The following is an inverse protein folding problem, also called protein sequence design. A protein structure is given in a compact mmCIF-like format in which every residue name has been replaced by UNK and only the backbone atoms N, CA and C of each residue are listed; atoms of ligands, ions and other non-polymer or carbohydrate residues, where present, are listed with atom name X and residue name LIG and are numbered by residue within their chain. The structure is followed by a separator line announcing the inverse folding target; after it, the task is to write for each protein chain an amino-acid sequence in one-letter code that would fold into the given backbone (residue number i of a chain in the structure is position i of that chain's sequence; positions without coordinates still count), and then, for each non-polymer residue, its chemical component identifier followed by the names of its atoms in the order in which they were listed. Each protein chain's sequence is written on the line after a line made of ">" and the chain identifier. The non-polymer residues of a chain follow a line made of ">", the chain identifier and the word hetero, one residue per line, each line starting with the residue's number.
data_IF_553158118341
#
_entry.id   IF_553158118341
#
_cell.length_a   1.000
_cell.length_b   1.000
_cell.length_c   1.000
_cell.angle_alpha   90.00
_cell.angle_beta   90.00
_cell.angle_gamma   90.00
#
_symmetry.space_group_name_H-M   'P 1'
#
loop_
_entity.id
_entity.type
_entity.pdbx_description
1 polymer ?
#
# COMPACT_ATOMS: atom_id res chain seq x y z
N UNK A 1 -1.74 -13.01 -27.37
CA UNK A 1 -2.33 -13.71 -27.00
C UNK A 1 -3.24 -13.36 -25.76
N UNK A 2 -4.02 -12.23 -26.31
CA UNK A 2 -5.10 -11.41 -24.85
C UNK A 2 -5.88 -12.17 -24.24
N UNK A 3 -5.76 -12.34 -22.85
CA UNK A 3 -6.89 -13.16 -22.65
C UNK A 3 -8.00 -12.09 -22.30
N UNK A 4 -9.19 -12.76 -22.87
CA UNK A 4 -10.50 -11.34 -22.85
C UNK A 4 -11.07 -11.60 -21.81
N UNK A 5 -10.93 -10.79 -20.48
CA UNK A 5 -11.45 -10.99 -19.09
C UNK A 5 -12.67 -10.40 -19.19
N UNK A 6 -14.16 -11.71 -18.86
CA UNK A 6 -14.87 -11.44 -19.31
C UNK A 6 -15.70 -9.65 -18.00
N UNK A 7 -16.43 -9.34 -18.82
CA UNK A 7 -16.81 -7.73 -18.36
C UNK A 7 -17.19 -7.42 -16.82
N UNK A 8 -18.26 -8.79 -16.17
CA UNK A 8 -18.09 -9.08 -15.22
C UNK A 8 -17.09 -8.78 -14.30
N UNK A 9 -16.27 -9.51 -14.65
CA UNK A 9 -14.95 -9.24 -14.06
C UNK A 9 -14.13 -7.94 -14.09
N UNK A 10 -14.25 -7.05 -14.63
CA UNK A 10 -14.02 -5.77 -14.85
C UNK A 10 -14.50 -4.76 -14.15
N UNK A 11 -15.84 -5.00 -13.20
CA UNK A 11 -16.75 -4.32 -12.73
C UNK A 11 -15.91 -4.38 -10.99
N UNK A 12 -15.43 -5.54 -10.97
CA UNK A 12 -15.26 -5.98 -9.34
C UNK A 12 -13.48 -6.02 -9.25
N UNK A 13 -12.53 -5.10 -9.92
CA UNK A 13 -10.99 -5.20 -10.05
C UNK A 13 -10.49 -5.12 -8.37
N UNK A 14 -10.54 -3.83 -7.79
CA UNK A 14 -10.82 -3.20 -6.76
C UNK A 14 -10.73 -3.74 -5.68
N UNK A 15 -12.40 -4.21 -6.06
CA UNK A 15 -12.69 -5.24 -4.44
C UNK A 15 -11.78 -6.19 -4.58
N UNK A 16 -11.40 -7.35 -5.41
CA UNK A 16 -10.90 -8.33 -5.10
C UNK A 16 -9.45 -8.07 -4.53
N UNK A 17 -8.41 -6.39 -5.57
CA UNK A 17 -7.31 -6.03 -4.50
C UNK A 17 -7.47 -5.90 -3.72
N UNK A 18 -8.67 -5.58 -2.89
CA UNK A 18 -9.04 -5.11 -0.91
C UNK A 18 -9.44 -6.30 -0.36
N UNK A 19 -9.44 -7.31 -0.99
CA UNK A 19 -9.62 -8.42 -0.63
C UNK A 19 -8.12 -9.21 0.02
N UNK A 20 -8.01 -9.37 -1.40
CA UNK A 20 -6.04 -9.63 -1.30
C UNK A 20 -5.38 -9.03 -0.10
N UNK A 21 -5.39 -7.66 0.04
CA UNK A 21 -4.95 -6.48 0.57
C UNK A 21 -5.04 -7.15 2.50
N UNK A 22 -6.31 -7.29 2.72
CA UNK A 22 -7.10 -7.32 3.47
C UNK A 22 -6.72 -9.22 4.26
N UNK A 23 -6.71 -9.92 3.47
CA UNK A 23 -6.32 -11.31 3.57
C UNK A 23 -4.24 -11.37 3.84
N UNK A 24 -3.99 -10.57 3.14
CA UNK A 24 -2.29 -9.99 3.16
C UNK A 24 -1.71 -9.57 4.95
N UNK A 25 -2.98 -8.74 5.48
CA UNK A 25 -2.92 -8.13 6.18
C UNK A 25 -3.07 -8.86 7.21
N UNK A 26 -4.21 -9.56 7.26
CA UNK A 26 -4.30 -10.59 8.11
C UNK A 26 -3.50 -12.03 8.57
N UNK A 27 -2.85 -12.59 7.36
CA UNK A 27 -1.81 -13.43 7.56
C UNK A 27 -0.72 -13.46 7.61
N UNK A 28 0.02 -12.10 7.16
CA UNK A 28 1.06 -11.71 7.35
C UNK A 28 2.26 -12.27 8.46
N UNK A 29 1.38 -11.92 9.42
CA UNK A 29 1.61 -12.19 10.91
C UNK A 29 1.89 -13.50 11.42
N UNK A 30 1.19 -14.06 11.14
CA UNK A 30 0.77 -15.56 11.47
C UNK A 30 1.78 -16.55 10.50
N UNK A 31 2.19 -15.94 9.32
CA UNK A 31 3.42 -16.54 8.89
C UNK A 31 4.63 -16.32 9.30
N UNK A 32 5.09 -15.46 10.35
CA UNK A 32 6.14 -15.08 10.46
C UNK A 32 7.39 -14.48 9.54
N UNK A 33 8.36 -14.72 10.17
CA UNK A 33 9.31 -15.16 9.18
C UNK A 33 9.85 -15.97 8.29
N UNK A 34 8.99 -17.00 7.49
CA UNK A 34 9.21 -17.73 6.73
C UNK A 34 9.31 -17.38 5.25
N UNK A 35 10.32 -18.50 4.32
CA UNK A 35 10.10 -18.40 3.19
C UNK A 35 8.64 -17.51 2.09
N UNK A 36 7.72 -19.23 3.06
CA UNK A 36 6.00 -18.46 2.54
C UNK A 36 5.43 -17.06 2.75
N UNK A 37 5.78 -16.51 3.76
CA UNK A 37 5.41 -14.75 3.76
C UNK A 37 6.58 -14.34 2.62
N UNK A 38 7.99 -14.41 2.57
CA UNK A 38 8.59 -13.81 1.55
C UNK A 38 7.56 -13.71 0.13
N UNK A 39 7.64 -14.68 0.15
CA UNK A 39 6.58 -15.12 -1.22
C UNK A 39 5.46 -14.53 -1.65
N UNK A 40 4.61 -14.92 -0.18
CA UNK A 40 3.13 -14.45 -0.27
C UNK A 40 3.38 -12.46 -0.26
N UNK A 41 4.65 -11.84 0.32
CA UNK A 41 4.49 -10.32 0.49
C UNK A 41 5.03 -10.33 -1.28
N UNK A 42 6.01 -10.68 -1.73
CA UNK A 42 6.36 -10.53 -3.31
C UNK A 42 4.61 -10.80 -4.88
N UNK A 43 3.98 -11.65 -4.26
CA UNK A 43 2.52 -11.81 -5.12
C UNK A 43 2.16 -10.62 -4.35
N UNK A 44 1.83 -10.16 -3.23
CA UNK A 44 1.09 -8.48 -2.65
C UNK A 44 1.11 -8.03 -4.09
N UNK A 45 2.69 -7.36 -4.38
CA UNK A 45 3.55 -6.45 -4.53
C UNK A 45 2.61 -6.82 -5.83
N UNK A 46 3.15 -7.89 -6.77
CA UNK A 46 2.87 -8.34 -7.71
C UNK A 46 1.44 -7.59 -8.26
N UNK A 47 0.70 -7.97 -7.40
CA UNK A 47 -0.61 -7.85 -7.70
C UNK A 47 -1.06 -6.64 -7.81
N UNK A 48 -0.78 -5.84 -6.35
CA UNK A 48 -1.01 -4.69 -6.52
C UNK A 48 -0.31 -3.93 -7.47
N UNK A 49 0.76 -3.90 -8.03
CA UNK A 49 1.64 -3.46 -9.24
C UNK A 49 0.36 -3.93 -10.69
N UNK A 50 0.10 -4.66 -11.04
CA UNK A 50 -0.88 -5.65 -12.16
C UNK A 50 -1.99 -4.44 -12.24
N UNK A 51 -2.33 -4.53 -10.69
CA UNK A 51 -4.00 -3.78 -10.67
C UNK A 51 -3.44 -1.75 -11.33
N UNK A 52 -2.72 -1.74 -10.53
CA UNK A 52 -2.35 -0.31 -10.67
C UNK A 52 -2.30 -0.02 -12.59
N UNK A 53 -1.50 -1.01 -13.12
CA UNK A 53 -1.32 -0.92 -14.27
C UNK A 53 -2.52 -0.76 -15.25
N UNK A 54 -3.80 -1.63 -14.33
CA UNK A 54 -4.94 -1.25 -15.48
C UNK A 54 -5.60 -0.24 -14.93
N UNK A 55 -5.40 0.40 -13.94
CA UNK A 55 -6.07 1.75 -13.30
C UNK A 55 -5.06 2.97 -14.43
N UNK A 56 -3.53 2.61 -15.04
CA UNK A 56 -2.92 3.44 -15.32
C UNK A 56 -3.53 4.17 -17.29
N UNK A 57 -4.09 2.86 -17.44
CA UNK A 57 -4.43 3.03 -18.84
C UNK A 57 -2.87 3.03 -19.90
N UNK A 58 -2.85 2.90 -20.79
CA UNK A 58 -1.93 3.38 -22.16
C UNK A 58 -0.60 3.58 -21.57
N UNK A 59 -0.69 4.29 -20.48
CA UNK A 59 0.64 5.48 -20.19
C UNK A 59 2.01 4.04 -20.27
N UNK A 60 2.68 3.95 -21.14
CA UNK A 60 3.66 3.37 -21.47
C UNK A 60 4.77 3.33 -20.63
N UNK A 61 5.32 4.69 -20.05
CA UNK A 61 6.51 5.03 -19.03
C UNK A 61 6.05 4.71 -17.69
N UNK A 62 5.22 4.82 -17.33
CA UNK A 62 4.48 4.45 -15.87
C UNK A 62 4.61 2.98 -15.65
N UNK A 63 4.19 2.18 -16.86
CA UNK A 63 4.51 0.88 -16.71
C UNK A 63 5.39 1.00 -16.68
N UNK A 64 6.46 1.06 -17.56
CA UNK A 64 7.95 0.42 -17.82
C UNK A 64 8.77 0.76 -16.10
N UNK A 65 8.29 1.80 -15.41
CA UNK A 65 8.60 2.38 -14.22
C UNK A 65 7.99 1.17 -13.01
N UNK A 66 6.96 1.17 -12.78
CA UNK A 66 6.58 0.09 -11.93
C UNK A 66 6.81 -1.34 -12.24
N UNK A 67 7.24 -2.30 -13.72
CA UNK A 67 7.76 -3.59 -13.56
C UNK A 67 9.52 -2.94 -12.95
N UNK A 68 10.04 -1.99 -13.54
CA UNK A 68 11.11 -1.95 -13.20
C UNK A 68 11.61 -1.51 -11.17
N UNK A 69 10.77 -1.17 -10.80
CA UNK A 69 10.51 -1.22 -9.68
C UNK A 69 10.33 -2.47 -8.63
N UNK A 70 9.67 -3.24 -8.99
CA UNK A 70 9.22 -4.39 -8.85
C UNK A 70 10.61 -5.41 -9.16
N UNK A 71 11.28 -5.38 -10.22
CA UNK A 71 12.04 -6.13 -10.51
C UNK A 71 13.04 -5.76 -9.49
N UNK A 72 13.02 -4.77 -9.04
CA UNK A 72 14.28 -3.81 -8.27
C UNK A 72 14.21 -4.53 -6.94
N UNK A 73 12.56 -4.51 -6.59
CA UNK A 73 12.67 -4.92 -4.97
C UNK A 73 12.98 -6.68 -5.13
N UNK A 74 12.69 -7.31 -6.23
CA UNK A 74 12.89 -8.76 -6.07
C UNK A 74 14.36 -8.83 -6.36
N UNK A 75 15.36 -8.13 -7.14
CA UNK A 75 16.20 -8.86 -7.22
C UNK A 75 17.16 -8.38 -5.65
N UNK A 76 17.19 -6.60 -5.02
CA UNK A 76 17.42 -6.78 -3.82
C UNK A 76 16.84 -7.76 -2.54
N UNK A 77 15.51 -7.95 -2.40
CA UNK A 77 15.25 -9.10 -2.24
C UNK A 77 16.24 -10.40 -2.36
N UNK A 78 16.37 -10.59 -3.35
CA UNK A 78 17.11 -11.88 -3.51
C UNK A 78 18.86 -11.71 -2.98
N UNK A 79 19.10 -10.62 -3.15
CA UNK A 79 20.57 -10.10 -2.87
C UNK A 79 20.76 -10.33 -1.59
N UNK A 80 19.87 -9.49 -0.65
CA UNK A 80 19.93 -9.94 1.15
C UNK A 80 19.31 -10.94 1.40
N UNK A 81 18.48 -12.24 0.73
CA UNK A 81 18.40 -13.80 1.11
C UNK A 81 19.66 -14.42 0.73
N UNK A 82 20.62 -14.48 -0.43
CA UNK A 82 21.82 -14.85 -0.72
C UNK A 82 22.89 -14.95 0.42
N UNK A 83 23.07 -14.03 1.01
CA UNK A 83 24.33 -14.12 2.17
C UNK A 83 24.88 -13.38 1.21
N UNK A 84 24.90 -12.83 -0.12
CA UNK A 84 25.69 -12.10 -1.07
C UNK A 84 26.38 -11.02 -0.33
N UNK A 85 27.90 -10.62 0.02
CA UNK A 85 28.34 -9.49 0.37
C UNK A 85 27.83 -9.59 2.18
N UNK A 86 27.90 -10.14 2.91
CA UNK A 86 26.84 -9.87 4.51
C UNK A 86 27.04 -8.92 5.22
N UNK A 87 28.23 -8.00 4.39
CA UNK A 87 28.47 -6.62 4.92
C UNK A 87 27.83 -5.49 4.43
N UNK A 88 27.22 -5.70 3.28
CA UNK A 88 25.90 -5.21 2.60
C UNK A 88 24.70 -5.43 2.73
N UNK A 89 24.48 -6.40 3.82
CA UNK A 89 23.01 -6.68 4.02
C UNK A 89 22.19 -6.23 4.27
N UNK A 90 22.18 -4.87 4.88
CA UNK A 90 21.80 -3.53 5.38
C UNK A 90 21.51 -2.75 4.55
N UNK A 91 22.22 -2.34 3.54
CA UNK A 91 22.17 -2.18 2.47
C UNK A 91 20.79 -2.39 1.80
N UNK A 92 21.22 -3.83 1.45
CA UNK A 92 20.26 -4.75 0.53
C UNK A 92 18.77 -4.44 1.05
N UNK A 93 18.45 -4.30 2.26
CA UNK A 93 17.15 -4.19 2.71
C UNK A 93 16.76 -3.14 2.39
N UNK A 94 17.94 -2.01 2.95
CA UNK A 94 17.11 -0.66 2.58
C UNK A 94 17.08 0.08 1.35
N UNK A 95 17.39 -0.75 0.41
CA UNK A 95 17.00 -0.69 -1.45
C UNK A 95 15.92 -1.34 -1.60
N UNK A 96 15.42 -2.80 -0.94
CA UNK A 96 14.00 -4.10 -1.21
C UNK A 96 13.13 -2.32 -0.78
N UNK A 97 13.22 -2.27 0.76
CA UNK A 97 11.96 -1.39 1.00
C UNK A 97 12.01 0.60 0.15
N UNK A 98 13.19 0.59 -0.48
CA UNK A 98 13.10 1.76 -0.93
C UNK A 98 11.93 1.59 -2.11
N UNK A 99 12.42 0.79 -3.02
CA UNK A 99 11.95 0.22 -4.18
C UNK A 99 10.32 0.15 -3.77
N UNK A 100 10.14 -0.58 -2.42
CA UNK A 100 9.01 -1.26 -2.22
C UNK A 100 7.79 -0.06 -1.92
N UNK A 101 8.52 0.95 -1.40
CA UNK A 101 7.59 2.48 -0.71
C UNK A 101 7.46 3.20 -2.07
N UNK A 102 8.39 3.37 -3.06
CA UNK A 102 8.51 4.11 -4.26
C UNK A 102 7.72 2.98 -5.62
N UNK A 103 7.09 1.69 -5.49
CA UNK A 103 6.08 1.08 -5.96
C UNK A 103 4.54 1.18 -5.50
N UNK A 104 4.84 1.31 -4.49
CA UNK A 104 3.40 1.44 -3.86
C UNK A 104 2.85 3.05 -3.79
N UNK A 105 4.04 3.69 -3.97
CA UNK A 105 3.51 5.45 -4.44
C UNK A 105 2.88 5.67 -5.08
N UNK A 106 4.12 4.90 -6.57
CA UNK A 106 3.21 5.04 -7.65
C UNK A 106 1.95 4.44 -8.23
N UNK A 107 1.63 3.07 -7.40
CA UNK A 107 0.13 2.63 -7.69
C UNK A 107 -0.72 3.32 -6.69
N UNK A 108 -0.50 3.85 -5.66
CA UNK A 108 -1.43 4.55 -4.84
C UNK A 108 -2.17 5.97 -5.75
N UNK A 109 -0.92 7.19 -6.39
CA UNK A 109 -1.02 7.72 -7.57
C UNK A 109 -1.92 6.91 -8.29
N UNK A 110 -1.62 6.21 -9.13
CA UNK A 110 -2.51 5.65 -10.06
C UNK A 110 -3.66 5.02 -9.91
N UNK A 111 -4.12 4.76 -8.55
CA UNK A 111 -5.80 4.82 -8.67
C UNK A 111 -6.15 5.78 -7.74
N UNK A 112 -5.67 6.42 -7.13
CA UNK A 112 -6.03 8.11 -6.71
C UNK A 112 -6.62 8.79 -8.54
N UNK A 113 -5.19 8.73 -9.14
CA UNK A 113 -6.18 9.66 -11.01
C UNK A 113 -6.96 8.49 -11.24
N UNK A 114 -7.04 7.87 -11.27
CA UNK A 114 -8.52 7.06 -11.82
C UNK A 114 -9.58 6.91 -11.00
N UNK A 115 -9.98 7.19 -9.87
CA UNK A 115 -10.83 7.42 -8.88
C UNK A 115 -11.34 9.44 -9.36
N UNK A 116 -10.58 10.40 -10.02
CA UNK A 116 -10.45 11.63 -9.89
C UNK A 116 -10.99 11.77 -11.31
N UNK A 117 -10.33 10.54 -12.36
CA UNK A 117 -11.03 10.86 -13.64
C UNK A 117 -12.29 10.17 -14.17
N UNK A 118 -12.86 9.55 -13.35
CA UNK A 118 -14.32 8.76 -13.04
C UNK A 118 -15.19 10.11 -13.51
N UNK A 119 -16.28 9.90 -14.28
CA UNK A 119 -17.52 10.78 -14.28
C UNK A 119 -18.33 9.72 -13.67
N UNK A 120 -18.58 8.61 -12.77
CA UNK A 120 -19.56 7.87 -12.13
C UNK A 120 -18.62 7.01 -11.31
N UNK A 121 -19.51 7.10 -10.09
CA UNK A 121 -19.19 6.22 -9.11
C UNK A 121 -19.91 4.89 -8.92
N UNK A 122 -19.16 3.83 -9.03
CA UNK A 122 -19.60 2.71 -9.19
C UNK A 122 -18.53 2.10 -8.05
N UNK A 123 -19.60 0.95 -7.30
CA UNK A 123 -19.03 0.44 -6.12
C UNK A 123 -17.04 -0.18 -6.46
N UNK A 124 -17.20 -0.04 -7.47
CA UNK A 124 -15.20 -0.26 -7.91
C UNK A 124 -14.56 0.61 -7.55
N UNK A 125 -15.25 1.44 -7.41
CA UNK A 125 -14.58 3.22 -7.09
C UNK A 125 -14.65 3.63 -5.76
N UNK A 126 -15.26 2.72 -4.66
CA UNK A 126 -15.64 2.68 -3.47
C UNK A 126 -14.09 1.89 -3.28
N UNK A 127 -14.22 0.81 -3.59
CA UNK A 127 -13.23 -0.38 -3.54
C UNK A 127 -11.39 0.51 -3.44
N UNK A 128 -11.62 1.04 -4.67
CA UNK A 128 -10.48 1.67 -4.93
C UNK A 128 -9.71 2.95 -4.56
N UNK A 129 -11.04 3.64 -3.98
CA UNK A 129 -10.58 4.55 -2.22
C UNK A 129 -9.94 4.04 -1.17
N UNK A 130 -10.74 2.98 -0.45
CA UNK A 130 -10.24 1.89 0.52
C UNK A 130 -8.75 1.67 -0.06
N UNK A 131 -8.70 1.19 -0.97
CA UNK A 131 -7.41 0.18 -1.19
C UNK A 131 -6.40 1.47 -1.37
N UNK A 132 -6.66 2.85 -1.65
CA UNK A 132 -5.79 3.69 -1.78
C UNK A 132 -5.08 4.18 -0.33
N UNK A 133 -6.29 4.11 0.61
CA UNK A 133 -5.99 4.05 1.98
C UNK A 133 -5.37 3.55 2.39
N UNK A 134 -5.19 2.18 2.41
CA UNK A 134 -4.16 0.69 2.93
C UNK A 134 -3.13 1.11 2.02
N UNK A 135 -3.29 1.34 0.47
CA UNK A 135 -1.88 1.77 0.49
C UNK A 135 -1.17 2.87 0.66
N UNK A 136 -1.50 4.28 1.39
CA UNK A 136 -0.83 4.67 1.77
C UNK A 136 -0.38 4.36 3.51
N UNK A 137 -1.36 3.47 4.03
CA UNK A 137 -0.72 3.41 5.44
C UNK A 137 0.59 2.08 5.18
N UNK A 138 0.67 1.41 4.29
CA UNK A 138 1.78 0.78 3.84
C UNK A 138 3.12 1.50 3.49
N UNK A 139 2.35 2.58 2.78
CA UNK A 139 3.90 4.07 2.27
C UNK A 139 4.53 3.96 3.53
N UNK A 140 3.68 4.95 4.23
CA UNK A 140 4.20 5.45 5.97
C UNK A 140 5.27 3.89 6.58
N UNK A 141 4.24 2.32 6.50
CA UNK A 141 5.11 1.28 7.06
C UNK A 141 6.68 1.31 6.90
N UNK A 142 6.82 1.34 5.19
CA UNK A 142 8.10 1.73 4.21
C UNK A 142 8.95 2.70 5.16
N UNK A 143 8.49 3.56 4.95
CA UNK A 143 9.22 4.66 5.46
C UNK A 143 9.93 4.68 7.13
N UNK A 144 8.26 3.87 8.08
CA UNK A 144 9.70 3.78 9.27
C UNK A 144 10.50 2.40 9.29
N UNK A 145 10.26 1.93 8.34
CA UNK A 145 10.74 0.16 8.41
C UNK A 145 12.77 1.01 7.86
N UNK A 146 12.44 1.99 6.89
CA UNK A 146 13.51 2.79 6.52
C UNK A 146 14.61 3.35 7.68
N UNK A 147 14.12 4.08 8.20
CA UNK A 147 13.75 4.70 9.62
C UNK A 147 14.33 3.87 10.72
N UNK A 148 14.08 2.84 10.99
CA UNK A 148 14.65 1.91 11.83
C UNK A 148 16.10 1.14 11.42
N UNK A 149 16.03 1.02 9.67
CA UNK A 149 17.48 0.84 9.33
C UNK A 149 18.36 1.68 9.85
N UNK A 150 18.12 3.01 9.67
CA UNK A 150 19.17 4.48 10.17
C UNK A 150 19.49 4.57 11.44
N UNK A 151 18.23 4.65 12.75
CA UNK A 151 18.20 4.42 13.59
C UNK A 151 17.38 2.99 14.44
N UNK A 152 17.92 2.02 14.80
CA UNK A 152 17.05 1.25 15.39
C UNK A 152 16.22 1.43 16.67
N UNK A 153 16.55 2.75 17.34
CA UNK A 153 16.19 3.09 18.71
C UNK A 153 14.89 4.08 18.22
N UNK A 154 14.40 4.20 16.93
CA UNK A 154 13.49 4.90 16.36
C UNK A 154 11.76 4.45 16.90
N UNK A 155 11.67 3.59 17.35
CA UNK A 155 10.39 2.94 18.02
C UNK A 155 10.64 1.95 19.35
N UNK A 156 9.66 2.22 20.88
CA UNK A 156 9.41 1.11 21.21
C UNK A 156 8.35 0.47 21.06
N UNK A 157 8.80 -1.16 21.33
CA UNK A 157 7.78 -2.11 21.40
C UNK A 157 7.67 -2.89 22.38
N UNK A 158 6.34 -3.48 22.52
CA UNK A 158 5.30 -3.91 23.76
C UNK A 158 6.70 -5.37 25.00
N UNK A 159 7.50 -5.49 23.70
CA UNK A 159 8.29 -6.75 23.92
C UNK A 159 9.48 -6.08 23.64
N UNK A 160 10.97 -6.90 24.58
CA UNK A 160 12.25 -6.94 23.69
C UNK A 160 12.20 -7.55 22.91
N UNK A 161 12.71 -7.27 21.02
CA UNK A 161 12.57 -7.57 19.93
C UNK A 161 13.55 -8.30 19.92
N UNK A 162 13.64 -9.62 20.92
CA UNK A 162 14.77 -10.75 20.83
C UNK A 162 14.39 -11.42 19.70
N UNK A 163 15.10 -11.26 18.54
CA UNK A 163 15.35 -11.82 17.58
C UNK A 163 14.80 -11.70 16.28
N UNK A 164 14.09 -11.03 16.32
CA UNK A 164 13.29 -10.66 14.84
C UNK A 164 13.19 -9.60 14.03
N UNK A 165 14.16 -8.85 13.87
CA UNK A 165 14.51 -7.41 13.03
C UNK A 165 13.34 -7.30 12.05
N UNK A 166 13.46 -8.70 10.67
CA UNK A 166 12.83 -9.12 9.99
C UNK A 166 10.59 -8.31 10.38
N UNK A 167 10.36 -9.43 11.33
CA UNK A 167 9.04 -9.05 11.51
C UNK A 167 9.02 -8.10 12.06
N UNK A 168 9.51 -7.07 12.38
CA UNK A 168 9.39 -5.63 13.14
C UNK A 168 9.35 -4.87 12.18
N UNK A 169 10.33 -4.85 11.28
CA UNK A 169 10.24 -4.39 10.26
C UNK A 169 8.45 -4.47 9.12
N UNK A 170 8.54 -5.67 8.65
CA UNK A 170 7.77 -6.25 7.90
C UNK A 170 6.06 -6.32 8.73
N UNK A 171 5.81 -6.65 9.97
CA UNK A 171 4.55 -6.82 10.66
C UNK A 171 4.34 -5.46 12.00
N UNK A 172 5.12 -5.13 12.43
CA UNK A 172 4.61 -4.58 13.68
C UNK A 172 4.52 -3.49 13.38
N UNK A 173 5.58 -2.92 12.04
CA UNK A 173 5.40 -0.79 11.95
C UNK A 173 4.22 -1.16 10.79
N UNK A 174 3.91 -2.29 10.05
CA UNK A 174 2.60 -2.21 9.27
C UNK A 174 1.71 -2.23 10.43
N UNK A 175 1.40 -2.35 11.39
CA UNK A 175 0.16 -2.54 12.52
C UNK A 175 0.47 -1.13 13.16
N UNK A 176 1.48 -0.34 13.74
CA UNK A 176 1.83 0.65 13.77
C UNK A 176 1.24 1.79 13.04
N UNK A 177 1.65 1.65 12.05
CA UNK A 177 0.80 2.62 10.50
C UNK A 177 -0.63 2.45 10.41
N UNK A 178 -1.30 1.19 10.46
CA UNK A 178 -2.61 1.26 10.15
C UNK A 178 -3.51 1.74 11.03
N UNK A 179 -2.69 1.09 12.78
CA UNK A 179 -3.08 1.68 14.10
C UNK A 179 -2.93 3.79 13.29
N UNK A 180 -2.03 4.19 13.45
CA UNK A 180 -1.97 5.42 13.59
C UNK A 180 -2.99 6.40 12.39
N UNK A 181 -2.72 5.82 11.11
CA UNK A 181 -3.75 6.07 10.34
C UNK A 181 -5.05 5.97 10.72
N UNK A 182 -5.50 4.95 10.98
CA UNK A 182 -6.51 5.30 11.79
C UNK A 182 -7.52 5.73 12.53
N UNK A 183 -6.08 6.76 13.61
CA UNK A 183 -6.42 7.71 14.63
C UNK A 183 -6.40 6.22 15.86
N UNK A 184 -6.31 5.27 15.69
CA UNK A 184 -6.62 4.18 17.06
C UNK A 184 -5.91 4.90 18.36
N UNK A 185 -4.57 4.70 17.74
CA UNK A 185 -3.50 4.80 19.00
C UNK A 185 -3.06 3.69 19.78
N UNK A 186 -3.05 3.04 20.10
CA UNK A 186 -3.29 2.09 21.00
C UNK A 186 -2.18 2.86 22.17
N UNK A 187 -1.11 2.95 21.62
CA UNK A 187 0.26 3.28 22.35
C UNK A 187 0.92 1.87 22.55
N UNK A 188 0.93 0.69 22.09
CA UNK A 188 1.82 -0.46 22.51
C UNK A 188 3.48 0.21 21.76
N UNK A 189 3.06 0.16 20.82
CA UNK A 189 4.34 1.00 19.47
C UNK A 189 4.01 1.95 19.71
N UNK A 190 5.57 2.86 20.58
CA UNK A 190 5.52 4.31 20.62
C UNK A 190 6.41 4.78 19.38
N UNK A 191 6.73 6.00 18.97
CA UNK A 191 7.66 6.51 18.36
C UNK A 191 8.72 6.89 19.33
N UNK A 192 10.34 7.06 19.39
CA UNK A 192 11.32 8.03 20.37
C UNK A 192 11.76 8.90 19.77
N UNK A 193 12.20 8.76 18.55
CA UNK A 193 12.77 9.80 18.13
C UNK A 193 12.42 11.12 17.24
N UNK A 194 12.43 11.86 17.31
CA UNK A 194 11.77 13.33 16.70
C UNK A 194 11.20 13.28 15.33
N UNK A 195 12.05 12.72 14.46
CA UNK A 195 11.48 12.33 13.20
C UNK A 195 10.57 11.42 13.37
N UNK A 196 10.39 9.88 13.63
CA UNK A 196 9.49 9.24 14.20
C UNK A 196 8.01 9.90 14.16
N UNK A 197 8.17 10.38 15.83
CA UNK A 197 7.05 11.34 16.50
C UNK A 197 6.05 12.16 15.54
N UNK A 198 6.92 13.07 14.37
CA UNK A 198 6.91 13.87 13.24
C UNK A 198 6.02 12.95 12.16
N UNK A 199 6.90 12.21 11.59
CA UNK A 199 6.22 11.31 10.47
C UNK A 199 4.71 10.64 11.29
N UNK A 200 4.63 10.13 12.53
CA UNK A 200 3.26 9.92 12.85
C UNK A 200 2.37 10.92 12.79
N UNK A 201 2.31 12.13 13.20
CA UNK A 201 1.74 13.40 13.41
C UNK A 201 1.05 13.49 11.35
N UNK A 202 2.25 13.53 10.73
CA UNK A 202 1.97 13.63 9.62
C UNK A 202 1.21 12.92 8.52
N UNK A 203 1.35 11.40 8.98
CA UNK A 203 0.65 10.14 8.40
C UNK A 203 -0.56 10.53 9.24
N UNK A 204 -1.37 10.51 10.67
CA UNK A 204 -2.49 10.73 11.43
C UNK A 204 -3.76 11.61 10.44
N UNK A 205 -2.53 13.04 10.14
CA UNK A 205 -3.17 13.86 9.63
C UNK A 205 -3.92 14.27 8.04
N UNK A 206 -2.91 13.24 7.42
CA UNK A 206 -3.02 12.60 5.87
C UNK A 206 -3.90 11.74 6.29
N UNK A 207 -3.93 10.98 7.00
CA UNK A 207 -5.55 9.54 6.99
C UNK A 207 -6.71 10.57 7.11
N UNK A 208 -6.67 11.34 8.04
CA UNK A 208 -7.80 12.53 8.46
C UNK A 208 -8.88 13.56 7.11
N UNK A 209 -7.52 13.84 6.49
CA UNK A 209 -7.50 14.72 5.56
C UNK A 209 -8.51 13.88 4.14
N UNK A 210 -8.01 12.47 4.39
CA UNK A 210 -8.00 11.69 3.05
C UNK A 210 -9.35 11.31 3.33
N UNK A 211 -9.77 10.64 4.09
CA UNK A 211 -11.14 10.36 4.75
C UNK A 211 -12.29 11.70 4.35
N UNK A 212 -11.71 12.39 4.80
CA UNK A 212 -13.43 13.88 4.90
C UNK A 212 -13.19 14.32 3.38
N UNK A 213 -12.04 14.31 2.66
CA UNK A 213 -12.11 14.77 1.12
C UNK A 213 -12.78 13.29 0.52
N UNK A 214 -12.07 12.27 0.97
CA UNK A 214 -12.92 10.96 0.06
C UNK A 214 -14.56 11.09 0.22
N UNK A 215 -14.77 11.51 1.16
CA UNK A 215 -16.50 11.51 1.56
C UNK A 215 -17.08 12.35 0.99
N UNK A 216 -16.57 13.94 1.64
CA UNK A 216 -16.83 14.60 0.37
C UNK A 216 -16.94 14.60 -0.70
N UNK A 217 -16.17 14.04 -1.47
CA UNK A 217 -16.25 13.81 -2.90
C UNK A 217 -17.01 12.75 -3.36
N UNK A 218 -17.60 11.94 -2.68
CA UNK A 218 -18.44 11.23 -3.35
C UNK A 218 -19.75 11.08 -2.70
N UNK A 219 -20.01 11.70 -1.78
CA UNK A 219 -21.49 12.16 -1.20
C UNK A 219 -21.73 13.34 -2.60
N UNK A 220 -20.61 14.22 -2.63
CA UNK A 220 -21.00 15.50 -3.84
C UNK A 220 -21.69 15.11 -5.46
N UNK A 221 -20.65 13.79 -5.34
CA UNK A 221 -20.80 13.27 -6.82
C UNK A 221 -22.05 12.37 -6.86
N UNK A 222 -22.54 11.70 -5.68
CA UNK A 222 -23.73 10.91 -5.47
C UNK A 222 -24.72 12.01 -5.72
N UNK A 223 -24.71 12.83 -4.92
CA UNK A 223 -25.96 13.86 -5.38
C UNK A 223 -25.71 14.59 -6.85
N UNK A 224 -24.97 15.03 -7.08
CA UNK A 224 -24.69 15.34 -8.35
C UNK A 224 -25.68 14.23 -9.55
N UNK A 225 -24.90 12.84 -9.49
CA UNK A 225 -25.49 11.84 -10.17
C UNK A 225 -26.81 11.83 -9.94
N UNK A 226 -27.80 12.09 -8.94
CA UNK A 226 -29.13 12.02 -8.28
C UNK A 226 -30.16 13.13 -9.22
N UNK A 227 -29.33 14.41 -9.57
CA UNK A 227 -30.00 15.78 -9.99
C UNK A 227 -30.27 15.49 -10.99
N UNK A 228 -29.35 14.43 -11.50
CA UNK A 228 -29.15 14.66 -13.26
C UNK A 228 -30.69 14.06 -13.95
N UNK A 229 -31.73 14.86 -14.86
CA UNK A 229 -32.88 13.93 -14.82
C UNK A 229 -32.21 13.29 -15.83
N UNK A 230 -33.40 11.84 -15.98
CA UNK A 230 -32.62 11.13 -17.28
C UNK A 230 -33.15 11.87 -18.21
N UNK A 231 -32.22 11.52 -19.24
CA UNK A 231 -33.06 12.08 -20.79
C UNK A 231 -33.73 10.41 -21.05
N UNK A 232 -34.73 10.78 -21.43
CA UNK A 232 -36.09 9.89 -21.55
C UNK A 232 -35.47 8.94 -22.91
N UNK A 233 -35.41 7.72 -22.58
CA UNK A 233 -34.77 6.90 -23.84
C UNK A 233 -35.94 7.14 -25.19
N UNK A 234 -35.90 7.98 -25.86
CA UNK A 234 -36.26 8.09 -27.49
C UNK A 234 -36.94 6.39 -27.36
N UNK A 235 -38.06 6.79 -27.98
CA UNK A 235 -38.89 5.70 -28.50
C UNK A 235 -38.40 5.78 -30.34
#
# INVERSE_FOLDING_TARGET
>A
MFIKIPSHLKELRFLQLTIFTVIFLIVSPLLGNTIIFKIFAQLFFLNSMLMSLSASGKNIRLRGLLWGLWAAAVLFFLLAASGYAPELRLWWYGLEIASIALLLLCCAAAILSSIFQGHRIHLDTIFAAVMAYLLIALIFAQIYALLMIFEPASFKFPSPAVGDFDRIIRSDLAYFSLVTIATLGYGDIVPQVSLAKMLAVVEAVVGQFYVAVLVAWLVGTFISQSLRPGHPEGR
#
